data_IF_876189068927
#
_entry.id   IF_876189068927
#
_cell.length_a   1.000
_cell.length_b   1.000
_cell.length_c   1.000
_cell.angle_alpha   90.00
_cell.angle_beta   90.00
_cell.angle_gamma   90.00
#
_symmetry.space_group_name_H-M   'P 1'
#
loop_
_entity.id
_entity.type
_entity.pdbx_description
1 polymer ?
#
# COMPACT_ATOMS: atom_id res chain seq x y z
N UNK A 1 -3.09 -16.59 2.73
CA UNK A 1 -3.33 -15.06 2.18
C UNK A 1 -2.79 -14.27 0.56
N UNK A 2 -3.09 -13.28 0.63
CA UNK A 2 -2.42 -12.50 -0.95
C UNK A 2 -0.66 -12.36 -0.09
N UNK A 3 -1.01 -11.62 0.63
CA UNK A 3 0.54 -11.49 1.54
C UNK A 3 1.78 -12.93 1.42
N UNK A 4 1.03 -13.85 1.47
CA UNK A 4 1.73 -15.22 1.39
C UNK A 4 1.90 -15.58 0.16
N UNK A 5 1.18 -15.24 -0.22
CA UNK A 5 1.59 -15.96 -1.92
C UNK A 5 2.63 -14.84 -2.84
N UNK A 6 2.78 -13.45 -2.35
CA UNK A 6 3.89 -12.86 -2.88
C UNK A 6 4.89 -13.02 -2.32
N UNK A 7 4.76 -13.21 -0.99
CA UNK A 7 5.75 -13.67 0.21
C UNK A 7 7.17 -14.89 -0.05
N UNK A 8 5.84 -16.34 -0.74
CA UNK A 8 6.75 -17.33 -0.63
C UNK A 8 7.02 -18.00 -2.45
N UNK A 9 6.27 -16.95 -3.37
CA UNK A 9 6.51 -17.02 -4.78
C UNK A 9 6.21 -18.65 -4.80
N UNK A 10 5.08 -19.04 -4.70
CA UNK A 10 4.99 -20.86 -5.00
C UNK A 10 4.82 -20.92 -6.38
N UNK A 11 4.58 -20.43 -7.07
CA UNK A 11 4.11 -20.24 -8.66
C UNK A 11 5.03 -19.32 -9.59
N UNK A 12 5.19 -19.41 -10.95
CA UNK A 12 5.16 -18.46 -11.93
C UNK A 12 4.37 -17.13 -11.81
N UNK A 13 2.63 -17.68 -11.69
CA UNK A 13 1.98 -16.36 -11.83
C UNK A 13 2.27 -15.58 -10.50
N UNK A 14 2.48 -15.83 -8.88
CA UNK A 14 2.92 -15.32 -8.10
C UNK A 14 3.85 -14.34 -8.09
N UNK A 15 5.03 -14.57 -9.01
CA UNK A 15 6.21 -14.11 -9.20
C UNK A 15 6.65 -12.96 -10.02
N UNK A 16 5.38 -13.65 -10.77
CA UNK A 16 5.00 -12.60 -11.84
C UNK A 16 3.96 -11.42 -11.49
N UNK A 17 3.22 -11.55 -10.79
CA UNK A 17 2.41 -10.41 -10.21
C UNK A 17 3.32 -9.74 -9.23
N UNK A 18 4.37 -9.76 -8.59
CA UNK A 18 5.31 -9.22 -7.24
C UNK A 18 6.22 -8.11 -8.74
N UNK A 19 6.68 -9.21 -9.82
CA UNK A 19 7.54 -8.42 -10.63
C UNK A 19 6.39 -6.90 -11.35
N UNK A 20 5.75 -7.44 -11.41
CA UNK A 20 4.26 -6.42 -11.93
C UNK A 20 4.17 -4.81 -11.15
N UNK A 21 3.99 -5.69 -9.68
CA UNK A 21 3.30 -4.66 -8.55
C UNK A 21 4.62 -4.30 -8.28
N UNK A 22 6.29 -4.11 -8.42
CA UNK A 22 7.18 -3.90 -7.80
C UNK A 22 7.85 -2.98 -9.12
N UNK A 23 7.48 -3.22 -10.45
CA UNK A 23 8.07 -2.09 -11.44
C UNK A 23 6.44 -1.07 -11.27
N UNK A 24 5.36 -1.56 -11.32
CA UNK A 24 4.08 -0.15 -11.22
C UNK A 24 5.01 0.36 -10.52
N UNK A 25 4.98 0.31 -9.38
CA UNK A 25 5.03 1.40 -7.96
C UNK A 25 6.48 2.40 -8.52
N UNK A 26 7.43 1.35 -8.93
CA UNK A 26 8.31 2.52 -9.20
C UNK A 26 8.41 3.57 -10.44
N UNK A 27 7.68 3.10 -11.35
CA UNK A 27 6.96 3.89 -11.85
C UNK A 27 5.97 5.32 -11.57
N UNK A 28 5.31 4.84 -10.55
CA UNK A 28 4.47 5.34 -10.13
C UNK A 28 4.93 6.36 -9.05
N UNK A 29 5.99 6.09 -8.56
CA UNK A 29 6.72 6.82 -6.83
C UNK A 29 6.31 7.93 -6.80
N UNK A 30 6.47 9.31 -8.13
CA UNK A 30 6.33 10.37 -7.65
C UNK A 30 5.05 10.50 -7.40
N UNK A 31 4.04 10.26 -8.20
CA UNK A 31 2.51 10.30 -8.42
C UNK A 31 1.80 9.64 -6.40
N UNK A 32 2.29 8.66 -6.75
CA UNK A 32 2.00 8.00 -5.47
C UNK A 32 2.45 8.76 -3.79
N UNK A 33 3.92 9.23 -4.11
CA UNK A 33 4.10 10.07 -3.02
C UNK A 33 3.16 11.59 -2.82
N UNK A 34 3.01 12.07 -4.20
CA UNK A 34 1.67 13.63 -3.73
C UNK A 34 0.75 13.28 -3.34
N UNK A 35 0.08 12.15 -3.21
CA UNK A 35 -0.84 11.90 -3.21
C UNK A 35 -0.62 11.22 -1.26
N UNK A 36 0.36 10.61 -0.95
CA UNK A 36 0.34 10.08 0.21
C UNK A 36 0.87 11.73 0.94
N UNK A 37 1.86 12.35 0.32
CA UNK A 37 1.94 13.75 1.09
C UNK A 37 0.52 14.53 1.72
N UNK A 38 0.01 14.64 0.48
CA UNK A 38 -1.82 15.32 0.64
C UNK A 38 -2.75 14.68 1.72
N UNK A 39 -2.50 13.57 1.55
CA UNK A 39 -3.46 12.83 2.59
C UNK A 39 -2.89 12.82 3.73
N UNK A 40 -1.58 13.07 3.83
CA UNK A 40 -1.25 12.69 5.59
C UNK A 40 -1.24 14.34 6.02
N UNK A 41 -1.78 15.23 5.45
CA UNK A 41 -1.32 16.66 5.92
C UNK A 41 -1.97 16.84 7.36
N UNK A 42 -3.23 15.79 7.49
CA UNK A 42 -3.72 16.04 8.80
C UNK A 42 -3.35 14.69 9.89
N UNK A 43 -2.21 14.54 9.64
CA UNK A 43 -1.29 13.92 10.63
C UNK A 43 -0.44 14.55 11.60
N UNK A 44 -0.33 14.28 12.43
CA UNK A 44 1.08 15.87 13.01
C UNK A 44 2.05 14.22 13.19
N UNK A 45 3.08 14.46 12.39
CA UNK A 45 3.88 14.02 11.90
C UNK A 45 5.00 14.42 11.06
N UNK A 46 6.16 14.61 11.32
CA UNK A 46 7.43 15.43 10.68
C UNK A 46 7.38 14.70 9.48
N UNK A 47 7.67 13.52 9.58
CA UNK A 47 8.08 12.73 8.34
C UNK A 47 7.46 11.31 8.07
N UNK A 48 7.28 10.65 7.12
CA UNK A 48 6.99 9.43 7.18
C UNK A 48 8.30 8.76 6.89
N UNK A 49 8.19 7.20 7.82
CA UNK A 49 9.32 6.64 7.67
C UNK A 49 9.00 5.86 6.32
N UNK A 50 10.50 5.23 6.05
CA UNK A 50 10.80 4.66 5.10
C UNK A 50 9.87 3.58 5.00
N UNK A 51 9.76 2.56 5.95
CA UNK A 51 8.67 1.45 5.99
C UNK A 51 7.40 1.81 5.42
N UNK A 52 6.60 2.51 6.09
CA UNK A 52 5.46 3.37 6.17
C UNK A 52 5.17 3.79 4.60
N UNK A 53 6.45 4.59 3.84
CA UNK A 53 6.01 4.92 2.26
C UNK A 53 6.17 3.96 1.62
N UNK A 54 6.81 2.69 1.96
CA UNK A 54 7.42 1.70 1.19
C UNK A 54 5.90 1.06 0.82
N UNK A 55 5.18 0.66 1.96
CA UNK A 55 4.03 0.40 2.11
C UNK A 55 2.70 0.73 1.68
N UNK A 56 2.88 2.12 1.76
CA UNK A 56 1.42 3.22 1.04
C UNK A 56 1.57 3.15 -0.23
N UNK A 57 3.29 3.23 -0.78
CA UNK A 57 3.08 3.12 -2.46
C UNK A 57 2.72 1.99 -2.83
N UNK A 58 3.26 0.49 -2.37
CA UNK A 58 2.79 -0.47 -2.70
C UNK A 58 1.34 -0.46 -2.95
N UNK A 59 0.90 -0.31 -1.47
CA UNK A 59 -0.97 -0.42 -1.30
C UNK A 59 -1.67 0.21 -2.54
N UNK A 60 -1.39 1.35 -2.55
CA UNK A 60 -1.86 2.39 -3.60
C UNK A 60 -1.74 1.99 -5.13
N UNK A 61 -0.33 1.51 -5.51
CA UNK A 61 -0.44 0.70 -6.63
C UNK A 61 -0.92 -0.43 -6.81
N UNK A 62 -1.47 -1.47 -6.38
CA UNK A 62 -2.11 -2.16 -5.94
C UNK A 62 -3.14 -1.85 -6.08
N UNK A 63 -3.79 -1.25 -5.87
CA UNK A 63 -5.61 -1.06 -5.63
C UNK A 63 -5.62 0.32 -6.96
N UNK A 64 -4.80 0.97 -7.13
CA UNK A 64 -5.38 1.17 -8.78
C UNK A 64 -4.89 0.66 -10.03
N UNK A 65 -4.13 -0.25 -9.85
CA UNK A 65 -3.27 -0.87 -11.10
C UNK A 65 -4.20 -2.40 -11.21
N UNK A 66 -4.38 -2.67 -10.35
CA UNK A 66 -4.88 -4.39 -10.66
C UNK A 66 -6.28 -4.16 -9.95
N UNK A 67 -7.36 -4.13 -11.05
CA UNK A 67 -8.40 -4.04 -10.59
C UNK A 67 -9.28 -5.43 -10.17
N UNK A 68 -8.71 -6.40 -10.42
CA UNK A 68 -9.51 -8.01 -10.03
C UNK A 68 -9.09 -8.24 -8.29
N UNK A 69 -8.15 -7.11 -7.66
CA UNK A 69 -8.00 -7.57 -6.33
C UNK A 69 -8.91 -6.67 -5.54
N UNK A 70 -9.71 -6.81 -4.58
CA UNK A 70 -10.71 -5.88 -4.08
C UNK A 70 -9.93 -5.25 -3.12
N UNK A 71 -10.15 -4.07 -3.36
CA UNK A 71 -9.70 -3.11 -2.20
C UNK A 71 -9.55 -2.91 -1.04
N UNK A 72 -10.29 -4.07 -0.27
CA UNK A 72 -10.33 -4.73 1.88
C UNK A 72 -9.18 -5.30 1.35
N UNK A 73 -9.21 -6.61 0.35
CA UNK A 73 -8.01 -7.67 0.53
C UNK A 73 -6.63 -6.53 0.61
N UNK A 74 -6.45 -6.10 -0.42
CA UNK A 74 -5.22 -5.06 -0.32
C UNK A 74 -4.92 -4.48 0.93
N UNK A 75 -5.59 -3.52 1.44
CA UNK A 75 -5.67 -2.90 2.81
C UNK A 75 -5.01 -3.32 3.80
N UNK A 76 -6.18 -4.70 4.07
CA UNK A 76 -5.93 -5.29 4.89
C UNK A 76 -4.50 -6.57 4.81
N UNK A 77 -4.24 -6.62 3.99
CA UNK A 77 -2.92 -7.63 3.66
C UNK A 77 -1.94 -6.14 4.19
N UNK A 78 -1.91 -5.09 3.59
CA UNK A 78 -0.95 -4.02 3.82
C UNK A 78 -0.74 -3.72 5.13
N UNK A 79 -1.92 -3.42 6.20
CA UNK A 79 -1.81 -3.63 7.24
C UNK A 79 -1.11 -4.64 8.32
N UNK A 80 -1.69 -5.49 7.73
CA UNK A 80 -1.05 -7.08 8.32
C UNK A 80 0.60 -7.11 8.46
N UNK A 81 0.78 -6.56 7.36
CA UNK A 81 2.51 -6.41 6.86
C UNK A 81 2.89 -4.91 7.82
N UNK A 82 2.19 -4.00 7.95
CA UNK A 82 2.36 -3.14 9.24
C UNK A 82 2.34 -3.99 10.74
N UNK A 83 1.76 -3.85 10.79
CA UNK A 83 2.10 -4.84 12.42
C UNK A 83 2.39 -5.55 12.70
N UNK A 84 3.40 -6.61 11.78
CA UNK A 84 4.07 -7.37 11.65
C UNK A 84 5.71 -6.58 12.21
N UNK A 85 6.01 -5.64 11.02
CA UNK A 85 7.13 -4.99 11.11
C UNK A 85 6.91 -3.83 11.64
N UNK A 86 6.38 -3.51 12.11
CA UNK A 86 6.19 -1.73 12.71
C UNK A 86 5.49 -1.74 13.81
N UNK A 87 5.81 -0.14 13.91
CA UNK A 87 4.30 0.55 14.86
C UNK A 87 3.27 0.23 15.32
N UNK A 88 2.65 0.41 16.86
CA UNK A 88 1.17 0.26 16.74
C UNK A 88 0.54 1.93 15.82
N UNK A 89 1.36 2.57 16.17
CA UNK A 89 1.01 3.88 15.23
C UNK A 89 1.24 4.03 13.79
N UNK A 90 2.42 3.31 13.19
CA UNK A 90 2.83 2.98 12.21
C UNK A 90 0.96 2.03 11.48
N UNK A 91 0.78 1.45 11.99
CA UNK A 91 -0.54 0.86 11.29
C UNK A 91 -1.81 1.31 11.15
N UNK A 92 -1.58 2.51 12.65
CA UNK A 92 -2.84 3.43 12.72
C UNK A 92 -2.84 4.29 11.48
N UNK A 93 -1.26 4.95 11.41
CA UNK A 93 -1.31 5.53 10.18
C UNK A 93 -1.66 5.28 8.65
N UNK A 94 -1.11 4.16 8.82
CA UNK A 94 -1.49 3.43 6.89
C UNK A 94 -2.67 3.04 6.83
N UNK A 95 -3.52 2.55 7.89
CA UNK A 95 -4.69 2.41 8.10
C UNK A 95 -5.84 3.92 7.47
N UNK A 96 -4.99 4.86 8.07
CA UNK A 96 -6.31 6.06 7.88
C UNK A 96 -5.66 6.08 6.44
N UNK A 97 -4.39 6.49 5.63
CA UNK A 97 -4.62 7.18 4.62
C UNK A 97 -4.53 6.20 3.65
N UNK A 98 -4.63 5.04 3.75
CA UNK A 98 -5.57 4.00 2.65
C UNK A 98 -6.44 3.69 3.07
N UNK A 99 -7.88 4.59 4.21
CA UNK A 99 -8.87 4.84 4.28
C UNK A 99 -9.09 5.76 3.49
N UNK A 100 -8.81 7.25 3.68
CA UNK A 100 -8.52 8.11 3.39
C UNK A 100 -8.35 8.28 1.64
N UNK A 101 -7.34 7.51 1.27
CA UNK A 101 -7.30 7.65 -0.12
C UNK A 101 -8.59 7.03 -1.30
N UNK A 102 -8.96 5.59 -0.82
CA UNK A 102 -10.32 5.04 -0.91
C UNK A 102 -11.42 5.53 -1.41
N UNK A 103 -11.59 6.41 -0.46
CA UNK A 103 -12.96 7.91 -0.01
C UNK A 103 -12.82 8.76 -0.76
N UNK A 104 -11.85 9.45 -1.10
CA UNK A 104 -11.13 10.31 -2.27
C UNK A 104 -10.96 10.25 -3.69
N UNK A 105 -10.63 9.23 -3.73
CA UNK A 105 -9.78 8.58 -5.41
C UNK A 105 -11.04 7.41 -5.78
N UNK A 106 -11.40 6.11 -5.29
CA UNK A 106 -12.57 5.46 -5.47
C UNK A 106 -13.61 5.24 -5.42
N UNK A 107 -14.09 5.83 -4.48
CA UNK A 107 -15.56 5.43 -3.89
C UNK A 107 -16.09 7.11 -3.98
N UNK A 108 -15.76 7.66 -4.60
CA UNK A 108 -16.89 9.22 -4.82
C UNK A 108 -17.70 8.75 -5.43
#
# INVERSE_FOLDING_TARGET
SYFLRIKTFKNAEDKNFAKKLFSKTIKLKQKNNTIIHELAKNWDIERISTLDSILLQLAITEMTQFESIPYKVSINEYIEIAKTYSTKKSHEFINGILDAFLKKNILI
#
